data_IF_799677492047
#
_entry.id   IF_799677492047
#
_cell.length_a   1.000
_cell.length_b   1.000
_cell.length_c   1.000
_cell.angle_alpha   90.00
_cell.angle_beta   90.00
_cell.angle_gamma   90.00
#
_symmetry.space_group_name_H-M   'P 1'
#
loop_
_entity.id
_entity.type
_entity.pdbx_description
1 polymer ?
#
# COMPACT_ATOMS: atom_id res chain seq x y z
N UNK A 1 -2.21 -32.51 -13.53
CA UNK A 1 -1.50 -33.83 -12.94
C UNK A 1 -2.41 -34.95 -12.50
N UNK A 2 -2.05 -36.11 -13.32
CA UNK A 2 -2.88 -37.04 -12.43
C UNK A 2 -2.09 -38.19 -12.33
N UNK A 3 -1.86 -38.67 -11.40
CA UNK A 3 -0.93 -40.00 -11.30
C UNK A 3 -1.49 -40.74 -10.13
N UNK A 4 -0.94 -41.34 -9.89
CA UNK A 4 -1.34 -42.90 -8.87
C UNK A 4 -0.47 -41.96 -7.65
N UNK A 5 0.45 -41.89 -7.53
CA UNK A 5 1.55 -41.12 -6.49
C UNK A 5 2.78 -40.27 -6.98
N UNK A 6 2.82 -39.25 -6.23
CA UNK A 6 4.03 -38.29 -6.98
C UNK A 6 4.65 -38.34 -5.38
N UNK A 7 5.95 -38.63 -5.62
CA UNK A 7 7.23 -38.75 -4.59
C UNK A 7 8.22 -37.57 -4.62
N UNK A 8 8.14 -36.38 -3.64
CA UNK A 8 9.31 -35.50 -4.04
C UNK A 8 9.78 -34.73 -2.99
N UNK A 9 11.44 -35.50 -2.61
CA UNK A 9 12.25 -35.68 -1.60
C UNK A 9 12.96 -34.67 -2.28
N UNK A 10 13.36 -33.65 -1.20
CA UNK A 10 14.71 -32.94 -1.88
C UNK A 10 14.60 -32.16 -2.66
N UNK A 11 13.26 -31.66 -3.42
CA UNK A 11 13.01 -30.99 -4.65
C UNK A 11 12.31 -29.66 -4.61
N UNK A 12 12.30 -29.22 -5.94
CA UNK A 12 11.95 -27.98 -6.36
C UNK A 12 10.21 -28.27 -7.34
N UNK A 13 9.24 -28.06 -6.65
CA UNK A 13 8.13 -28.09 -7.68
C UNK A 13 7.70 -26.49 -8.42
N UNK A 14 7.86 -26.70 -9.59
CA UNK A 14 7.30 -25.42 -10.10
C UNK A 14 6.13 -25.22 -10.77
N UNK A 15 5.00 -24.38 -10.06
CA UNK A 15 4.06 -24.32 -10.52
C UNK A 15 3.52 -23.25 -11.36
N UNK A 16 3.77 -22.94 -13.20
CA UNK A 16 4.01 -22.13 -14.36
C UNK A 16 2.44 -21.73 -14.34
N UNK A 17 1.50 -22.50 -14.05
CA UNK A 17 -0.26 -21.87 -13.90
C UNK A 17 -0.83 -22.84 -13.12
N UNK A 18 -1.99 -22.03 -12.70
CA UNK A 18 -3.23 -22.59 -12.22
C UNK A 18 -3.47 -23.72 -12.77
N UNK A 19 -3.50 -24.70 -11.66
CA UNK A 19 -3.71 -26.39 -12.32
C UNK A 19 -4.61 -26.93 -10.99
N UNK A 20 -5.33 -28.57 -11.79
CA UNK A 20 -5.63 -29.36 -10.95
C UNK A 20 -4.35 -30.49 -10.59
N UNK A 21 -4.60 -30.52 -9.24
CA UNK A 21 -3.07 -31.94 -8.82
C UNK A 21 -4.07 -32.76 -8.40
N UNK A 22 -4.30 -33.79 -9.18
CA UNK A 22 -4.69 -35.13 -9.12
C UNK A 22 -4.15 -36.54 -8.73
N UNK A 23 -3.10 -36.52 -7.61
CA UNK A 23 -2.69 -37.56 -7.10
C UNK A 23 -2.47 -37.55 -5.44
N UNK A 24 -1.92 -38.65 -5.20
CA UNK A 24 -1.64 -38.85 -3.82
C UNK A 24 -0.15 -38.12 -4.04
N UNK A 25 0.58 -37.41 -3.03
CA UNK A 25 1.91 -36.71 -2.82
C UNK A 25 2.34 -36.61 -1.84
N UNK A 26 3.94 -37.34 -1.48
CA UNK A 26 4.74 -37.29 -0.45
C UNK A 26 5.72 -36.61 -0.98
N UNK A 27 6.49 -36.07 -0.04
CA UNK A 27 7.97 -35.31 0.45
C UNK A 27 8.38 -34.78 1.31
N UNK A 28 9.57 -35.29 1.33
CA UNK A 28 10.85 -34.26 2.74
C UNK A 28 11.73 -33.55 2.33
N UNK A 29 11.71 -32.51 2.33
CA UNK A 29 12.82 -31.12 2.05
C UNK A 29 12.08 -30.44 1.03
N UNK A 30 10.96 -30.52 0.77
CA UNK A 30 10.40 -30.01 -0.78
C UNK A 30 10.40 -28.37 -0.62
N UNK A 31 10.34 -28.17 -1.59
CA UNK A 31 9.59 -26.46 -2.25
C UNK A 31 8.83 -26.48 -3.08
N UNK A 32 7.58 -25.81 -3.04
CA UNK A 32 6.44 -25.63 -3.74
C UNK A 32 6.70 -24.04 -4.32
N UNK A 33 6.52 -23.71 -5.23
CA UNK A 33 6.51 -22.27 -5.94
C UNK A 33 5.31 -22.22 -7.06
N UNK A 34 4.45 -21.72 -6.36
CA UNK A 34 3.68 -21.35 -6.61
C UNK A 34 2.85 -19.98 -7.24
N UNK A 35 4.09 -19.36 -7.51
CA UNK A 35 3.79 -17.57 -7.39
C UNK A 35 2.21 -16.87 -7.25
N UNK A 36 1.73 -16.55 -8.08
CA UNK A 36 0.36 -16.33 -8.17
C UNK A 36 -0.46 -17.60 -9.02
N UNK A 37 -0.24 -18.70 -8.72
CA UNK A 37 -0.79 -19.66 -9.43
C UNK A 37 -1.68 -20.74 -8.44
N UNK A 38 -3.18 -20.64 -8.45
CA UNK A 38 -3.56 -21.77 -7.58
C UNK A 38 -3.46 -23.18 -8.32
N UNK A 39 -3.10 -23.82 -6.75
CA UNK A 39 -3.60 -25.32 -7.24
C UNK A 39 -4.62 -26.05 -6.33
N UNK A 40 -5.38 -26.43 -7.10
CA UNK A 40 -6.47 -27.33 -6.59
C UNK A 40 -6.14 -28.44 -6.35
N UNK A 41 -6.19 -29.01 -5.14
CA UNK A 41 -5.52 -30.51 -4.90
C UNK A 41 -6.57 -31.74 -4.31
N UNK A 42 -6.51 -32.35 -4.91
CA UNK A 42 -7.08 -34.02 -4.99
C UNK A 42 -6.53 -34.74 -4.48
N UNK A 43 -6.30 -35.40 -3.13
CA UNK A 43 -5.78 -36.92 -2.95
C UNK A 43 -5.31 -36.65 -1.48
N UNK A 44 -4.67 -37.44 -1.44
CA UNK A 44 -4.19 -37.83 0.04
C UNK A 44 -2.32 -37.75 -0.12
N UNK A 45 -2.26 -36.35 1.19
CA UNK A 45 -1.22 -35.66 1.01
C UNK A 45 -0.21 -36.05 2.24
N UNK A 46 1.33 -35.82 2.15
CA UNK A 46 2.32 -35.76 3.57
C UNK A 46 3.40 -35.37 3.26
N UNK A 47 3.91 -33.76 3.96
CA UNK A 47 5.04 -33.83 3.99
C UNK A 47 6.38 -33.77 4.93
N UNK A 48 7.13 -34.21 5.13
CA UNK A 48 7.92 -34.26 6.32
C UNK A 48 9.27 -33.30 6.25
N UNK A 49 9.68 -33.09 7.67
CA UNK A 49 10.94 -32.05 7.38
C UNK A 49 10.95 -30.81 7.30
N UNK A 50 11.59 -30.36 6.04
CA UNK A 50 11.32 -28.65 5.35
C UNK A 50 9.95 -28.89 4.39
N UNK A 51 9.16 -28.38 4.55
CA UNK A 51 7.95 -27.74 3.50
C UNK A 51 8.42 -26.29 3.38
N UNK A 52 8.69 -25.91 2.47
CA UNK A 52 8.68 -24.82 1.64
C UNK A 52 7.73 -23.94 0.87
N UNK A 53 6.75 -22.95 0.74
CA UNK A 53 5.73 -22.39 -0.15
C UNK A 53 6.34 -21.43 -0.47
N UNK A 54 6.66 -20.94 -1.49
CA UNK A 54 6.48 -19.79 -2.22
C UNK A 54 5.92 -19.17 -3.12
N UNK A 55 4.86 -18.19 -2.40
CA UNK A 55 3.67 -17.32 -3.14
C UNK A 55 3.83 -15.93 -3.58
N UNK A 56 2.94 -15.58 -4.39
CA UNK A 56 2.57 -14.46 -4.53
C UNK A 56 1.11 -13.79 -4.00
N UNK A 57 0.45 -12.66 -3.46
CA UNK A 57 -0.32 -12.17 -3.04
C UNK A 57 -0.52 -10.56 -3.72
N UNK A 58 -1.54 -11.00 -4.89
CA UNK A 58 -1.90 -9.56 -5.10
C UNK A 58 -3.02 -8.66 -4.23
N UNK A 59 -2.88 -7.55 -3.05
CA UNK A 59 -3.65 -7.17 -2.49
C UNK A 59 -5.28 -6.59 -3.09
N UNK A 60 -4.92 -5.73 -4.35
CA UNK A 60 -5.60 -5.08 -5.22
C UNK A 60 -6.77 -6.38 -5.55
N UNK A 61 -6.30 -7.12 -6.10
CA UNK A 61 -7.18 -8.24 -6.37
C UNK A 61 -7.76 -9.18 -5.54
N UNK A 62 -7.02 -9.43 -3.97
CA UNK A 62 -7.51 -10.05 -3.08
C UNK A 62 -7.17 -11.63 -3.79
N UNK A 63 -6.49 -11.84 -4.70
CA UNK A 63 -5.98 -13.06 -4.80
C UNK A 63 -4.57 -13.36 -5.48
N UNK A 64 -4.21 -14.57 -5.28
CA UNK A 64 -2.52 -14.97 -5.10
C UNK A 64 -2.45 -16.40 -4.96
N UNK A 65 -0.94 -17.39 -5.22
CA UNK A 65 -0.89 -18.19 -5.35
C UNK A 65 -1.13 -19.44 -3.97
N UNK A 66 -2.42 -19.70 -4.00
CA UNK A 66 -2.92 -21.15 -3.19
C UNK A 66 -2.81 -22.16 -3.27
N UNK A 67 -3.10 -22.99 -2.57
CA UNK A 67 -3.43 -24.39 -2.87
C UNK A 67 -4.75 -24.74 -2.24
N UNK A 68 -5.91 -25.29 -2.80
CA UNK A 68 -7.19 -25.36 -2.01
C UNK A 68 -6.80 -27.02 -2.23
N UNK A 69 -7.34 -27.50 -1.37
CA UNK A 69 -7.87 -29.22 -0.98
C UNK A 69 -9.37 -29.19 -1.51
N UNK A 70 -9.28 -30.03 -1.97
CA UNK A 70 -11.21 -30.53 -2.39
C UNK A 70 -11.54 -31.35 -1.48
N UNK A 71 -12.90 -31.32 -1.27
CA UNK A 71 -13.55 -31.76 -0.30
C UNK A 71 -13.21 -33.29 -0.64
N UNK A 72 -13.24 -34.47 0.43
CA UNK A 72 -12.67 -35.34 0.14
C UNK A 72 -11.37 -35.45 -0.03
N UNK A 73 -10.42 -34.66 0.30
CA UNK A 73 -8.76 -34.83 0.11
C UNK A 73 -8.06 -34.58 1.04
N UNK A 74 -6.96 -34.94 1.05
CA UNK A 74 -6.17 -34.46 2.86
C UNK A 74 -4.64 -34.23 2.61
N UNK A 75 -4.84 -33.04 3.16
CA UNK A 75 -3.24 -32.80 3.35
C UNK A 75 -2.20 -32.66 4.57
N UNK A 76 -1.79 -33.58 4.77
CA UNK A 76 -1.14 -33.73 6.71
C UNK A 76 0.54 -33.49 6.48
N UNK A 77 0.20 -32.02 7.11
CA UNK A 77 1.66 -31.34 7.55
C UNK A 77 2.39 -31.40 9.03
N UNK A 78 1.50 -32.32 9.70
CA UNK A 78 2.02 -32.43 11.10
C UNK A 78 3.24 -33.08 11.03
N UNK A 79 3.99 -33.64 9.84
CA UNK A 79 5.31 -34.15 10.25
C UNK A 79 6.45 -33.52 9.43
N UNK A 80 5.85 -31.55 9.32
CA UNK A 80 6.77 -30.86 8.87
C UNK A 80 7.33 -30.09 10.08
N UNK A 81 8.63 -30.60 10.46
CA UNK A 81 9.24 -30.04 11.46
C UNK A 81 9.41 -28.56 11.04
N UNK A 82 9.91 -27.98 9.60
CA UNK A 82 9.62 -26.49 9.74
C UNK A 82 8.66 -26.32 8.31
N UNK A 83 7.66 -25.34 8.18
CA UNK A 83 6.98 -24.55 7.10
C UNK A 83 7.15 -23.65 7.08
N UNK A 84 8.01 -22.84 5.89
CA UNK A 84 8.85 -21.75 5.71
C UNK A 84 7.80 -21.29 4.26
N UNK A 85 7.13 -20.24 4.84
CA UNK A 85 6.07 -19.40 3.42
C UNK A 85 6.94 -18.48 3.50
N UNK A 86 6.97 -18.31 2.07
CA UNK A 86 7.83 -17.37 1.44
C UNK A 86 6.58 -16.00 0.82
N UNK A 87 6.30 -15.42 1.04
CA UNK A 87 4.40 -14.34 0.53
C UNK A 87 5.48 -13.12 -0.23
N UNK A 88 4.89 -12.98 -1.26
CA UNK A 88 5.21 -11.91 -2.05
C UNK A 88 4.33 -10.63 -2.02
N UNK A 89 4.10 -9.82 -1.70
CA UNK A 89 3.29 -9.26 -1.10
C UNK A 89 3.23 -8.26 -2.64
N UNK A 90 2.08 -7.68 -3.23
CA UNK A 90 2.11 -6.86 -4.25
C UNK A 90 0.71 -6.24 -4.68
N UNK A 91 1.01 -4.75 -4.70
CA UNK A 91 0.05 -4.32 -5.87
C UNK A 91 -0.97 -3.95 -4.12
N UNK A 92 -0.44 -3.62 -3.06
CA UNK A 92 -1.38 -3.06 -1.93
C UNK A 92 -1.38 -1.65 -1.59
N UNK A 93 -2.79 -1.76 -2.23
CA UNK A 93 -3.43 -0.18 -1.69
C UNK A 93 -4.11 0.21 -0.24
N UNK A 94 -3.60 1.15 0.20
CA UNK A 94 -3.65 1.25 1.57
C UNK A 94 -5.31 1.74 1.79
N UNK A 95 -6.09 1.67 0.48
CA UNK A 95 -7.19 2.46 0.64
C UNK A 95 -8.33 1.30 0.52
N UNK A 96 -7.74 -0.01 0.33
CA UNK A 96 -8.58 -1.25 -0.19
C UNK A 96 -7.97 -2.00 1.49
N UNK A 97 -7.28 -1.71 2.38
CA UNK A 97 -7.04 -2.82 3.10
C UNK A 97 -8.38 -2.43 3.82
N UNK A 98 -8.72 -3.95 4.20
CA UNK A 98 -10.20 -3.94 5.07
C UNK A 98 -10.09 -5.32 5.58
N UNK A 99 -10.71 -5.85 6.25
CA UNK A 99 -11.32 -7.31 7.45
C UNK A 99 -11.09 -8.59 5.94
N UNK A 100 -11.82 -8.03 4.93
CA UNK A 100 -11.59 -8.93 3.65
C UNK A 100 -9.86 -9.22 2.80
N UNK A 101 -9.05 -8.31 3.43
CA UNK A 101 -8.13 -8.10 2.67
C UNK A 101 -6.97 -9.40 3.28
N UNK A 102 -7.29 -10.46 3.31
CA UNK A 102 -6.78 -11.92 3.81
C UNK A 102 -6.40 -12.82 2.65
N UNK A 103 -5.10 -13.41 3.52
CA UNK A 103 -4.76 -14.29 1.95
C UNK A 103 -3.78 -15.77 2.80
N UNK A 104 -5.07 -16.64 2.34
CA UNK A 104 -4.93 -18.16 3.03
C UNK A 104 -3.97 -18.71 1.94
N UNK A 105 -3.13 -19.30 2.54
CA UNK A 105 -1.73 -19.89 1.24
C UNK A 105 -2.40 -21.46 1.53
N UNK A 106 -2.95 -21.88 1.89
CA UNK A 106 -3.87 -23.19 1.65
C UNK A 106 -4.61 -23.18 2.97
N UNK A 107 -5.93 -23.48 1.71
CA UNK A 107 -7.63 -23.78 2.41
C UNK A 107 -7.93 -24.80 1.92
N UNK A 108 -9.08 -25.36 2.90
CA UNK A 108 -9.70 -26.77 2.70
C UNK A 108 -11.20 -26.71 2.48
N UNK A 109 -11.79 -26.94 1.22
CA UNK A 109 -13.11 -26.78 1.12
C UNK A 109 -14.25 -27.74 2.75
N UNK A 110 -13.43 -28.77 3.36
CA UNK A 110 -14.07 -29.39 4.38
C UNK A 110 -13.10 -29.43 5.70
N UNK A 111 -13.85 -29.08 6.76
CA UNK A 111 -13.07 -29.56 8.11
C UNK A 111 -12.48 -30.72 7.88
N UNK A 112 -10.79 -30.73 8.38
CA UNK A 112 -9.89 -31.93 8.85
C UNK A 112 -9.04 -32.24 7.20
N UNK A 113 -9.70 -31.77 6.32
CA UNK A 113 -9.03 -31.54 5.22
C UNK A 113 -7.26 -31.14 5.03
N UNK A 114 -7.08 -30.15 6.01
CA UNK A 114 -6.21 -29.95 6.14
C UNK A 114 -5.56 -30.16 7.95
N UNK A 115 -4.39 -30.90 8.14
CA UNK A 115 -3.61 -31.44 8.96
C UNK A 115 -2.53 -30.46 9.34
N UNK A 116 -2.79 -29.26 9.80
CA UNK A 116 -1.39 -28.30 9.56
C UNK A 116 -0.61 -28.72 10.43
N UNK A 117 0.93 -28.37 10.48
CA UNK A 117 1.87 -28.29 11.27
C UNK A 117 1.78 -27.46 12.70
N UNK A 118 2.37 -27.42 13.84
CA UNK A 118 2.41 -27.27 15.06
C UNK A 118 3.38 -25.41 14.69
N UNK A 119 2.68 -24.90 15.28
CA UNK A 119 2.46 -22.97 15.06
C UNK A 119 3.83 -23.16 15.44
N UNK A 120 4.44 -23.54 16.37
CA UNK A 120 6.19 -23.00 16.33
C UNK A 120 6.91 -23.29 15.20
N UNK A 121 6.60 -24.60 14.84
CA UNK A 121 7.11 -25.07 13.06
C UNK A 121 7.05 -24.04 11.93
N UNK A 122 6.15 -23.11 11.75
CA UNK A 122 5.78 -22.05 11.13
C UNK A 122 6.41 -20.93 10.94
N UNK A 123 7.87 -20.57 9.71
CA UNK A 123 8.30 -19.41 9.59
C UNK A 123 7.77 -18.49 8.34
N UNK A 124 7.38 -17.18 8.64
CA UNK A 124 6.79 -16.40 7.37
C UNK A 124 7.83 -15.67 7.01
N UNK A 125 7.91 -15.37 6.04
CA UNK A 125 8.71 -14.15 5.29
C UNK A 125 7.98 -13.61 4.22
N UNK A 126 7.70 -12.32 4.52
CA UNK A 126 7.18 -11.28 3.74
C UNK A 126 7.67 -10.49 2.81
N UNK A 127 7.70 -10.11 1.43
CA UNK A 127 8.36 -9.33 0.88
C UNK A 127 7.34 -8.62 0.22
N UNK A 128 7.50 -7.09 0.68
CA UNK A 128 6.38 -5.84 0.49
C UNK A 128 6.72 -4.60 0.10
N UNK A 129 6.72 -3.82 -0.94
CA UNK A 129 6.78 -2.74 -1.38
C UNK A 129 6.27 -1.72 -0.95
N UNK A 130 4.94 -1.66 -0.17
CA UNK A 130 4.74 -0.69 0.54
C UNK A 130 5.11 -0.37 1.95
N UNK A 131 5.54 0.57 2.41
CA UNK A 131 5.91 0.75 3.77
C UNK A 131 5.05 0.74 4.80
N UNK A 132 4.01 1.50 3.83
CA UNK A 132 2.65 1.51 5.23
C UNK A 132 1.86 0.60 5.24
N UNK A 133 2.51 -0.32 4.83
CA UNK A 133 1.51 -1.51 4.83
C UNK A 133 2.22 -3.14 5.53
N UNK A 134 2.03 -2.92 6.87
CA UNK A 134 2.53 -4.46 7.53
C UNK A 134 1.34 -5.81 7.30
N UNK A 135 2.26 -6.38 7.93
CA UNK A 135 0.75 -7.79 8.07
C UNK A 135 1.18 -8.63 9.32
N UNK A 136 -0.16 -9.12 9.87
CA UNK A 136 -0.22 -10.39 10.89
C UNK A 136 -0.83 -11.47 9.78
N UNK A 137 -0.08 -12.48 10.86
CA UNK A 137 -0.08 -13.62 10.66
C UNK A 137 -0.43 -15.21 11.27
N UNK A 138 -1.53 -15.24 10.97
CA UNK A 138 -2.08 -16.48 11.72
C UNK A 138 -1.54 -18.06 11.40
N UNK A 139 -0.84 -18.73 12.42
CA UNK A 139 -0.08 -19.59 11.87
C UNK A 139 -1.41 -21.10 11.59
N UNK A 140 -2.70 -20.74 12.86
CA UNK A 140 -3.43 -21.84 12.83
C UNK A 140 -4.32 -21.88 11.68
N UNK A 141 -4.30 -20.63 10.88
CA UNK A 141 -5.71 -20.76 9.79
C UNK A 141 -4.47 -20.79 8.46
N UNK A 142 -3.17 -20.18 8.46
CA UNK A 142 -2.30 -20.26 7.57
C UNK A 142 -3.00 -19.16 6.52
N UNK A 143 -2.95 -17.51 7.57
CA UNK A 143 -3.57 -16.81 7.07
C UNK A 143 -3.32 -15.56 7.01
N UNK A 144 -2.44 -14.37 6.15
CA UNK A 144 -2.21 -13.41 6.35
C UNK A 144 -2.92 -12.31 6.02
N UNK A 145 -3.02 -11.20 6.89
CA UNK A 145 -3.95 -10.27 7.10
C UNK A 145 -2.65 -9.11 6.85
N UNK A 146 -3.64 -8.01 5.90
CA UNK A 146 -2.90 -6.95 5.86
C UNK A 146 -3.60 -5.67 6.70
N UNK A 147 -2.19 -4.51 7.22
CA UNK A 147 -2.71 -3.77 8.25
C UNK A 147 -2.28 -2.18 7.71
N UNK A 148 -2.81 -1.41 7.55
CA UNK A 148 -2.55 -0.12 7.31
C UNK A 148 -2.14 0.63 8.78
N UNK A 149 -0.75 0.84 8.68
CA UNK A 149 0.11 1.35 9.47
C UNK A 149 1.12 3.00 9.04
N UNK A 150 0.38 3.45 8.45
CA UNK A 150 0.53 4.46 7.60
C UNK A 150 0.92 6.08 8.85
N UNK A 151 0.22 5.80 9.57
CA UNK A 151 0.28 6.89 10.84
C UNK A 151 1.72 6.09 11.68
N UNK A 152 1.50 5.27 12.27
CA UNK A 152 2.81 4.73 12.87
C UNK A 152 4.38 5.38 12.01
N UNK A 153 4.05 4.96 10.93
CA UNK A 153 5.29 4.76 9.91
C UNK A 153 5.98 6.70 9.91
N UNK A 154 4.58 7.32 9.30
CA UNK A 154 4.81 8.96 9.82
C UNK A 154 5.63 9.16 10.88
N UNK A 155 4.82 8.98 11.63
CA UNK A 155 5.19 9.48 13.40
C UNK A 155 7.00 9.16 13.36
N UNK A 156 7.03 7.18 13.31
CA UNK A 156 8.31 7.13 13.29
C UNK A 156 9.34 7.77 11.97
N UNK A 157 9.22 8.27 11.36
CA UNK A 157 10.11 8.58 10.30
C UNK A 157 10.74 10.44 11.18
N UNK A 158 9.96 10.86 11.42
CA UNK A 158 10.16 12.59 12.06
C UNK A 158 10.03 12.64 13.65
N UNK A 159 10.22 11.08 13.96
CA UNK A 159 10.51 10.72 15.41
C UNK A 159 12.27 11.69 15.97
N UNK A 160 12.84 12.06 17.28
CA UNK A 160 13.88 12.08 16.88
C UNK A 160 15.24 11.12 16.39
N UNK A 161 15.88 11.23 15.77
CA UNK A 161 16.75 9.93 15.47
C UNK A 161 16.20 9.37 13.90
N UNK A 162 14.92 9.21 13.57
CA UNK A 162 14.29 9.41 12.04
C UNK A 162 14.95 10.26 11.22
N UNK A 163 14.17 9.14 9.77
CA UNK A 163 15.32 9.53 8.66
C UNK A 163 14.61 11.13 8.18
N UNK A 164 13.56 11.56 8.59
CA UNK A 164 13.11 13.36 8.04
C UNK A 164 12.97 13.96 9.50
N UNK A 165 13.50 13.70 10.45
CA UNK A 165 13.88 14.49 11.73
C UNK A 165 14.50 16.05 11.46
N UNK A 166 15.13 15.93 11.08
CA UNK A 166 16.45 17.04 10.44
C UNK A 166 16.13 18.02 9.36
N UNK A 167 14.98 17.62 8.11
CA UNK A 167 14.94 18.09 6.90
C UNK A 167 14.24 19.73 7.37
N UNK A 168 14.37 20.41 6.39
CA UNK A 168 14.26 21.71 6.28
C UNK A 168 12.48 21.28 6.03
N UNK A 169 11.60 22.16 7.16
CA UNK A 169 9.86 22.37 6.52
C UNK A 169 9.80 21.27 6.99
N UNK A 170 10.10 20.56 7.96
CA UNK A 170 9.84 18.79 9.03
C UNK A 170 8.38 19.04 9.01
N UNK A 171 8.03 19.52 9.96
CA UNK A 171 6.59 19.65 10.32
C UNK A 171 5.71 20.36 9.85
N UNK A 172 5.71 21.02 8.32
CA UNK A 172 4.67 21.39 7.30
C UNK A 172 5.02 20.19 6.38
N UNK A 173 5.82 19.29 6.45
CA UNK A 173 5.47 18.01 5.39
C UNK A 173 5.04 16.65 6.25
N UNK A 174 5.23 16.77 7.23
CA UNK A 174 4.28 15.81 8.08
C UNK A 174 3.16 15.91 8.25
N UNK A 175 2.90 17.36 8.08
CA UNK A 175 1.35 17.77 8.45
C UNK A 175 0.56 17.38 7.23
N UNK A 176 1.66 17.39 5.75
CA UNK A 176 1.04 17.71 4.79
C UNK A 176 0.73 15.82 4.84
N UNK A 177 1.14 15.10 5.08
CA UNK A 177 0.97 13.54 4.78
C UNK A 177 0.11 13.38 5.94
N UNK A 178 0.01 13.48 7.32
CA UNK A 178 -1.68 13.43 8.10
C UNK A 178 -2.53 13.87 7.12
N UNK A 179 -2.55 14.77 6.50
CA UNK A 179 -3.88 15.35 5.77
C UNK A 179 -4.05 14.91 4.57
N UNK A 180 -3.33 14.10 4.00
CA UNK A 180 -3.15 13.45 2.72
C UNK A 180 -3.60 11.92 2.80
N UNK A 181 -2.94 11.14 4.12
CA UNK A 181 -3.48 10.19 5.06
C UNK A 181 -4.95 10.38 5.66
N UNK A 182 -5.15 11.52 6.19
CA UNK A 182 -7.14 11.33 6.81
C UNK A 182 -7.78 12.49 5.69
N UNK A 183 -7.42 12.38 4.27
CA UNK A 183 -8.31 12.75 2.93
C UNK A 183 -9.19 11.36 2.44
N UNK A 184 -10.40 11.36 2.37
CA UNK A 184 -11.28 10.38 1.56
C UNK A 184 -10.52 9.44 0.51
N UNK A 185 -10.99 8.13 1.17
CA UNK A 185 -10.33 7.46 0.08
C UNK A 185 -11.15 7.33 -1.88
N UNK A 186 -10.12 6.94 -2.15
CA UNK A 186 -10.46 7.61 -3.73
C UNK A 186 -10.24 9.07 -4.42
N UNK A 187 -10.11 9.80 -3.69
CA UNK A 187 -9.26 11.23 -3.75
C UNK A 187 -8.14 10.80 -3.50
N UNK A 188 -7.68 11.74 -5.00
CA UNK A 188 -6.57 12.52 -5.62
C UNK A 188 -4.78 12.35 -4.46
N UNK A 189 -5.39 13.24 -3.63
CA UNK A 189 -4.23 13.14 -2.43
C UNK A 189 -4.50 11.79 -1.73
N UNK A 190 -5.59 11.19 -1.45
CA UNK A 190 -4.91 9.35 -0.64
C UNK A 190 -4.40 8.53 -1.80
N UNK A 191 -4.27 8.44 -3.17
CA UNK A 191 -4.02 7.71 -4.08
C UNK A 191 -2.96 8.47 -3.72
N UNK A 192 -1.99 9.78 -4.36
CA UNK A 192 -1.01 9.99 -3.76
C UNK A 192 0.03 9.82 -2.79
N UNK A 193 -1.06 9.63 -1.56
CA UNK A 193 0.02 9.24 -0.16
C UNK A 193 0.16 7.49 -0.44
N UNK A 194 -1.01 6.90 -1.08
CA UNK A 194 -0.14 5.48 -1.08
C UNK A 194 0.78 4.86 -2.21
N UNK A 195 1.04 6.00 -3.55
CA UNK A 195 2.47 5.92 -4.01
C UNK A 195 3.50 6.02 -3.45
N UNK A 196 3.07 7.14 -2.25
CA UNK A 196 4.08 7.45 -1.14
C UNK A 196 4.92 6.32 -0.67
N UNK A 197 4.10 5.29 -0.17
CA UNK A 197 4.46 3.84 0.50
C UNK A 197 5.31 2.97 -0.04
N UNK A 198 5.88 3.46 -1.72
CA UNK A 198 6.60 2.72 -2.64
C UNK A 198 7.47 3.77 -2.65
N UNK A 199 8.24 4.95 -1.79
CA UNK A 199 9.08 5.58 -2.08
C UNK A 199 9.75 5.15 -0.79
N UNK A 200 11.32 5.62 -0.87
CA UNK A 200 12.34 6.10 0.60
C UNK A 200 11.50 7.03 1.29
N UNK A 201 11.77 7.42 2.11
CA UNK A 201 10.87 8.82 3.33
C UNK A 201 11.48 10.47 2.43
N UNK A 202 12.69 10.17 2.34
CA UNK A 202 13.49 11.18 1.21
C UNK A 202 12.45 11.25 0.15
N UNK A 203 12.35 10.69 -0.59
CA UNK A 203 12.08 10.45 -1.80
C UNK A 203 9.83 11.23 -1.92
N UNK A 204 9.43 10.85 -0.59
CA UNK A 204 8.17 10.96 -0.37
C UNK A 204 8.09 12.84 -0.15
N UNK A 205 9.54 12.81 1.25
CA UNK A 205 9.44 13.98 1.70
C UNK A 205 9.69 15.64 0.72
N UNK A 206 10.73 14.83 -0.79
CA UNK A 206 10.63 16.02 -1.92
C UNK A 206 9.77 16.30 -2.43
N UNK A 207 8.91 14.60 -2.84
CA UNK A 207 7.75 15.06 -3.46
C UNK A 207 6.52 15.77 -2.73
N UNK A 208 6.12 15.87 -1.79
CA UNK A 208 5.33 16.58 -0.73
C UNK A 208 5.81 18.05 -0.87
N UNK A 209 7.14 17.93 -0.77
CA UNK A 209 7.66 19.76 -0.95
C UNK A 209 7.24 20.24 -2.25
N UNK A 210 7.35 19.32 -3.09
CA UNK A 210 7.15 19.88 -4.67
C UNK A 210 5.51 20.70 -4.58
N UNK A 211 4.47 19.51 -3.93
CA UNK A 211 3.19 19.73 -3.86
C UNK A 211 2.52 20.61 -3.31
N UNK A 212 3.88 21.22 -2.01
CA UNK A 212 3.53 22.41 -1.14
C UNK A 212 3.70 23.60 -2.14
N UNK A 213 4.83 23.45 -3.21
CA UNK A 213 5.29 24.65 -3.69
C UNK A 213 4.35 25.05 -4.51
N UNK A 214 3.50 24.15 -5.42
CA UNK A 214 2.53 24.03 -6.60
C UNK A 214 1.94 24.87 -5.94
N UNK A 215 1.33 24.76 -4.98
CA UNK A 215 0.15 25.06 -4.30
C UNK A 215 0.28 26.42 -3.94
N UNK A 216 1.11 26.80 -2.98
CA UNK A 216 1.99 28.21 -2.92
C UNK A 216 2.00 29.21 -4.00
N UNK A 217 2.48 28.59 -4.99
CA UNK A 217 2.74 29.92 -6.24
C UNK A 217 1.20 30.31 -6.53
N UNK A 218 0.35 29.71 -6.85
CA UNK A 218 -0.98 29.78 -7.09
C UNK A 218 -1.47 31.16 -6.19
N UNK A 219 -1.38 30.60 -5.33
CA UNK A 219 -1.71 31.89 -4.00
C UNK A 219 -1.40 32.88 -3.40
N UNK A 220 -0.05 33.40 -3.93
CA UNK A 220 0.89 34.00 -3.85
C UNK A 220 0.39 35.26 -5.24
N UNK A 221 0.56 34.32 -6.28
CA UNK A 221 0.34 34.81 -7.62
C UNK A 221 -1.46 35.81 -7.16
N UNK A 222 -2.11 34.86 -6.68
CA UNK A 222 -3.79 35.34 -6.59
C UNK A 222 -3.69 37.21 -5.49
N UNK A 223 -2.96 36.42 -4.48
CA UNK A 223 -2.36 37.89 -3.50
C UNK A 223 -1.78 38.93 -4.09
N UNK A 224 -1.01 38.85 -5.25
CA UNK A 224 0.11 39.91 -6.23
C UNK A 224 -0.99 40.47 -6.80
N UNK A 225 -1.79 40.04 -7.68
CA UNK A 225 -2.91 40.32 -8.63
C UNK A 225 -4.07 40.92 -7.53
N UNK A 226 -4.65 40.51 -6.82
CA UNK A 226 -5.38 41.40 -5.87
C UNK A 226 -4.84 43.06 -5.27
N UNK A 227 -3.83 43.01 -5.05
CA UNK A 227 -3.15 43.57 -4.14
C UNK A 227 -2.59 45.05 -6.02
N UNK A 228 -2.48 44.63 -6.58
CA UNK A 228 -2.51 45.13 -8.05
C UNK A 228 -3.50 46.11 -8.66
N UNK A 229 -4.85 45.06 -8.23
CA UNK A 229 -6.37 45.40 -9.07
C UNK A 229 -6.72 46.28 -7.41
N UNK A 230 -6.25 46.51 -6.55
CA UNK A 230 -6.48 47.60 -5.34
C UNK A 230 -6.11 48.65 -5.45
N UNK A 231 -4.45 48.31 -6.10
CA UNK A 231 -3.67 49.41 -6.24
C UNK A 231 -4.08 50.70 -7.47
N UNK A 232 -4.39 49.84 -8.36
CA UNK A 232 -5.73 50.12 -9.35
C UNK A 232 -6.44 50.95 -9.49
N UNK A 233 -7.45 50.46 -8.63
CA UNK A 233 -8.76 51.28 -8.51
C UNK A 233 -8.35 52.31 -7.72
N UNK A 234 -7.43 52.46 -6.70
CA UNK A 234 -6.82 53.58 -5.96
C UNK A 234 -6.59 54.71 -7.14
N UNK A 235 -5.56 54.34 -7.27
CA UNK A 235 -5.05 55.47 -8.56
C UNK A 235 -6.12 55.86 -9.29
N UNK A 236 -6.90 55.31 -10.09
CA UNK A 236 -7.82 55.78 -10.93
C UNK A 236 -8.68 56.60 -10.65
N UNK A 237 -9.62 55.86 -9.30
CA UNK A 237 -10.29 56.79 -8.62
C UNK A 237 -9.86 58.15 -8.10
N UNK A 238 -8.54 58.48 -7.74
CA UNK A 238 -7.92 59.40 -7.54
C UNK A 238 -7.56 60.32 -8.36
N UNK A 239 -7.09 59.99 -9.72
CA UNK A 239 -7.15 60.76 -10.99
C UNK A 239 -8.70 60.87 -11.56
N UNK A 240 -9.64 60.69 -11.23
CA UNK A 240 -11.35 60.71 -11.47
C UNK A 240 -11.32 62.16 -10.49
N UNK A 241 -11.22 61.78 -9.13
CA UNK A 241 -11.41 62.89 -8.00
C UNK A 241 -10.80 64.05 -8.72
N UNK A 242 -9.29 64.03 -9.03
CA UNK A 242 -8.50 65.02 -9.28
C UNK A 242 -9.28 66.09 -10.40
N UNK A 243 -9.53 64.95 -11.35
CA UNK A 243 -10.24 65.63 -12.49
C UNK A 243 -11.33 66.18 -12.29
N UNK A 244 -12.30 65.85 -11.12
CA UNK A 244 -13.74 66.70 -11.22
C UNK A 244 -12.79 67.76 -9.85
N UNK A 245 -12.08 67.78 -9.01
CA UNK A 245 -11.54 69.13 -8.57
C UNK A 245 -11.04 70.33 -9.44
N UNK A 246 -10.18 69.76 -10.39
CA UNK A 246 -9.92 71.09 -11.40
C UNK A 246 -11.21 71.21 -12.42
N UNK A 247 -12.15 70.53 -12.29
CA UNK A 247 -12.98 71.29 -13.41
C UNK A 247 -14.20 72.11 -11.98
N UNK A 248 -14.14 72.03 -10.21
CA UNK A 248 -14.87 72.67 -9.94
C UNK A 248 -14.24 74.07 -9.53
N UNK A 249 -12.72 74.04 -9.26
CA UNK A 249 -11.89 75.13 -9.27
C UNK A 249 -11.96 75.63 -9.82
N UNK A 250 -12.20 75.63 -11.70
CA UNK A 250 -12.01 76.67 -12.72
C UNK A 250 -13.49 76.85 -12.62
N UNK A 251 -14.82 76.11 -12.25
CA UNK A 251 -15.82 76.88 -12.35
C UNK A 251 -16.00 78.15 -11.48
N UNK A 252 -15.63 77.81 -9.82
CA UNK A 252 -15.41 78.69 -9.00
C UNK A 252 -14.82 79.72 -8.72
N UNK A 253 -14.03 80.07 -9.98
CA UNK A 253 -13.00 81.29 -10.24
C UNK A 253 -13.85 82.15 -11.60
N UNK A 254 -14.86 82.27 -10.72
CA UNK A 254 -15.64 83.56 -11.85
C UNK A 254 -15.03 83.99 -12.66
N UNK A 255 -16.08 84.57 -13.68
CA UNK A 255 -15.37 85.09 -14.82
C UNK A 255 -14.55 86.70 -14.41
N UNK A 256 -13.19 86.44 -14.72
CA UNK A 256 -11.92 87.74 -14.32
C UNK A 256 -12.96 88.89 -15.16
N UNK A 257 -13.40 90.06 -13.78
CA UNK A 257 -13.98 91.22 -14.47
C UNK A 257 -13.05 92.11 -14.66
#
# INVERSE_FOLDING_TARGET
>A
VTATSFVANSATINFGNSLAFNSNITGSGTTLTLGANQVTYTGTGSFTDTLTLNTTFDGAAKSGGNILIKSGSTLDLSGVSTLALVVTATNFDINNISPDTKYTVISAETVGGLKPTPEENVKITINNDNRFVDFTFDASTLTLFAEDIAADIIDEDFEPGGPLANIPNAANIKKSLELMEDAPNGSDARQAFNNFGLMTPLQEADATTHLMQDVVKPSDTIAAVNNQVVASNISSNITALNARMDKVQAANKGPVS
#
